data_IF_033776164211
#
_entry.id   IF_033776164211
#
_cell.length_a   1.000
_cell.length_b   1.000
_cell.length_c   1.000
_cell.angle_alpha   90.00
_cell.angle_beta   90.00
_cell.angle_gamma   90.00
#
_symmetry.space_group_name_H-M   'P 1'
#
loop_
_entity.id
_entity.type
_entity.pdbx_description
1 polymer ?
#
# COMPACT_ATOMS: atom_id res chain seq x y z
N UNK A 1 22.31 -7.62 -4.59
CA UNK A 1 22.74 -6.71 -3.87
C UNK A 1 23.16 -5.75 -5.40
N UNK A 2 23.19 -4.26 -5.47
CA UNK A 2 23.68 -3.48 -6.17
C UNK A 2 24.71 -3.09 -6.28
N UNK A 3 25.48 -2.52 -7.19
CA UNK A 3 26.98 -2.22 -7.26
C UNK A 3 26.86 -1.31 -9.20
N UNK A 4 28.00 -0.10 -8.85
CA UNK A 4 28.52 0.04 -9.79
C UNK A 4 29.33 -0.60 -11.17
N UNK A 5 29.32 -1.69 -10.28
CA UNK A 5 30.50 -2.92 -11.18
C UNK A 5 29.56 -4.01 -12.31
N UNK A 6 28.24 -3.30 -12.60
CA UNK A 6 27.83 -3.94 -13.54
C UNK A 6 27.21 -5.55 -12.46
N UNK A 7 26.22 -6.42 -13.32
CA UNK A 7 25.90 -7.57 -12.75
C UNK A 7 26.80 -8.69 -13.15
N UNK A 8 26.92 -9.71 -11.72
CA UNK A 8 27.75 -11.03 -11.70
C UNK A 8 28.24 -11.36 -10.55
N UNK A 9 29.16 -12.15 -10.32
CA UNK A 9 29.37 -12.67 -8.96
C UNK A 9 30.35 -12.62 -8.49
N UNK A 10 30.94 -11.75 -7.67
CA UNK A 10 31.92 -11.46 -6.94
C UNK A 10 32.68 -11.47 -5.87
N UNK A 11 33.92 -11.98 -5.38
CA UNK A 11 34.70 -12.07 -4.18
C UNK A 11 35.11 -10.84 -3.53
N UNK A 12 35.28 -10.88 -2.28
CA UNK A 12 35.51 -10.12 -1.67
C UNK A 12 35.78 -10.43 -0.58
N UNK A 13 37.19 -10.35 0.44
CA UNK A 13 37.51 -10.67 1.61
C UNK A 13 36.73 -12.63 1.93
N UNK A 14 36.91 -13.21 0.81
CA UNK A 14 36.92 -14.65 1.12
C UNK A 14 35.19 -14.61 0.94
N UNK A 15 34.50 -13.68 0.77
CA UNK A 15 32.98 -13.63 0.64
C UNK A 15 32.65 -13.72 -0.59
N UNK A 16 31.76 -14.76 -0.93
CA UNK A 16 31.08 -14.70 -2.59
C UNK A 16 29.65 -14.00 -2.65
N UNK A 17 29.48 -12.97 -3.19
CA UNK A 17 27.97 -12.32 -3.37
C UNK A 17 27.70 -12.08 -4.88
N UNK A 18 26.54 -12.16 -5.09
CA UNK A 18 25.75 -11.59 -6.33
C UNK A 18 25.57 -10.32 -6.20
N UNK A 19 26.07 -9.76 -7.19
CA UNK A 19 25.03 -7.75 -7.72
C UNK A 19 24.47 -8.49 -8.80
N UNK A 20 22.96 -8.22 -8.93
CA UNK A 20 21.86 -8.07 -9.49
C UNK A 20 21.82 -7.29 -10.81
N UNK A 21 22.25 -5.90 -10.47
CA UNK A 21 22.10 -4.88 -11.32
C UNK A 21 22.85 -3.84 -10.65
N UNK A 22 23.29 -2.55 -11.46
CA UNK A 22 24.01 -1.87 -11.22
C UNK A 22 22.50 -0.68 -10.30
N UNK A 23 22.83 0.33 -9.91
CA UNK A 23 21.95 1.32 -9.10
C UNK A 23 21.16 1.89 -10.20
N UNK A 24 22.19 2.13 -11.52
CA UNK A 24 21.28 2.85 -12.98
C UNK A 24 20.52 2.41 -13.37
N UNK A 25 20.78 0.88 -13.76
CA UNK A 25 19.96 0.07 -14.34
C UNK A 25 18.56 0.00 -13.36
N UNK A 26 19.01 -0.72 -12.03
CA UNK A 26 17.52 -1.20 -11.28
C UNK A 26 16.92 0.39 -10.88
N UNK A 27 17.35 1.62 -11.16
CA UNK A 27 16.86 2.95 -11.45
C UNK A 27 16.00 3.04 -12.60
N UNK A 28 16.46 2.91 -13.68
CA UNK A 28 16.04 2.46 -15.13
C UNK A 28 14.27 1.81 -14.81
N UNK A 29 14.62 0.15 -14.34
CA UNK A 29 13.88 -0.36 -14.26
C UNK A 29 12.55 -0.34 -12.99
N UNK A 30 13.07 1.24 -13.18
CA UNK A 30 11.92 1.49 -11.19
C UNK A 30 12.16 1.39 -10.07
N UNK A 31 13.10 1.56 -9.79
CA UNK A 31 13.67 1.80 -8.13
C UNK A 31 13.61 3.51 -8.18
N UNK A 32 13.67 3.57 -6.77
CA UNK A 32 13.51 4.99 -6.56
C UNK A 32 12.39 5.77 -7.25
N UNK A 33 11.03 5.11 -7.81
CA UNK A 33 9.67 5.96 -8.50
C UNK A 33 8.89 6.69 -7.28
N UNK A 34 8.09 7.48 -7.54
CA UNK A 34 7.76 8.95 -6.59
C UNK A 34 7.08 8.01 -5.72
N UNK A 35 6.43 6.70 -5.31
CA UNK A 35 5.84 6.06 -4.18
C UNK A 35 6.42 4.65 -3.95
N UNK A 36 7.81 5.03 -3.88
CA UNK A 36 8.98 3.77 -3.58
C UNK A 36 9.21 3.82 -2.36
N UNK A 37 9.26 2.50 -1.63
CA UNK A 37 9.72 2.90 -0.42
C UNK A 37 11.10 2.31 0.23
N UNK A 38 11.63 1.77 -0.91
CA UNK A 38 12.80 1.55 -1.36
C UNK A 38 14.05 2.25 -0.33
N UNK A 39 14.80 1.52 0.62
CA UNK A 39 16.32 2.81 0.83
C UNK A 39 17.27 1.89 0.36
N UNK A 40 18.90 2.28 0.18
CA UNK A 40 20.09 2.06 -0.03
C UNK A 40 20.16 1.84 1.06
N UNK A 41 20.83 0.42 1.51
CA UNK A 41 22.10 0.39 2.58
C UNK A 41 23.11 -0.09 2.54
N UNK A 42 24.63 0.45 3.00
CA UNK A 42 25.87 0.03 2.78
C UNK A 42 25.68 -1.55 2.77
N UNK A 43 26.87 -2.31 1.71
CA UNK A 43 26.73 -3.47 1.85
C UNK A 43 28.09 -4.00 2.04
N UNK A 44 28.61 -4.41 3.15
CA UNK A 44 30.14 -4.79 3.43
C UNK A 44 30.08 -5.88 3.56
N UNK A 45 30.89 -6.78 2.83
CA UNK A 45 31.45 -8.24 2.72
C UNK A 45 31.98 -8.76 3.96
N UNK A 46 30.90 -9.84 4.54
CA UNK A 46 31.20 -11.07 5.70
C UNK A 46 30.92 -10.11 7.37
N UNK A 47 30.51 -8.72 7.01
CA UNK A 47 29.54 -7.78 7.77
C UNK A 47 28.22 -7.91 8.23
N UNK A 48 28.02 -7.44 6.98
CA UNK A 48 26.41 -7.13 6.70
C UNK A 48 25.17 -8.25 6.50
N UNK A 49 24.62 -8.22 7.62
CA UNK A 49 23.79 -9.46 7.29
C UNK A 49 22.35 -9.13 6.63
N UNK A 50 22.06 -9.51 5.55
CA UNK A 50 21.28 -9.33 4.52
C UNK A 50 19.97 -10.45 5.75
N UNK A 51 18.80 -9.97 5.81
CA UNK A 51 17.91 -10.74 5.58
C UNK A 51 17.13 -10.61 4.39
N UNK A 52 16.88 -12.39 4.23
CA UNK A 52 16.21 -13.15 3.32
C UNK A 52 14.68 -12.08 3.92
N UNK A 53 13.99 -11.29 2.77
CA UNK A 53 13.11 -10.87 2.97
C UNK A 53 12.30 -12.03 2.30
N UNK A 54 11.39 -13.18 2.74
CA UNK A 54 10.65 -14.59 2.29
C UNK A 54 9.44 -13.93 2.47
N UNK A 55 8.69 -13.13 1.33
CA UNK A 55 7.13 -13.07 1.20
C UNK A 55 6.40 -14.71 1.01
N UNK A 56 5.97 -15.00 1.67
CA UNK A 56 4.85 -16.21 1.97
C UNK A 56 3.58 -15.86 2.03
N UNK A 57 2.83 -16.95 1.59
CA UNK A 57 1.56 -16.93 0.73
C UNK A 57 0.66 -15.93 2.08
N UNK A 58 1.07 -16.18 3.54
CA UNK A 58 0.00 -15.62 4.36
C UNK A 58 0.69 -13.89 4.55
N UNK A 59 1.75 -13.40 4.24
CA UNK A 59 1.83 -12.05 3.63
C UNK A 59 0.99 -11.58 2.43
N UNK A 60 0.70 -12.84 1.29
CA UNK A 60 -0.07 -12.49 0.25
C UNK A 60 -1.29 -12.32 0.63
N UNK A 61 -2.13 -13.16 1.20
CA UNK A 61 -3.44 -13.09 2.12
C UNK A 61 -3.90 -11.68 3.10
N UNK A 62 -2.59 -11.34 3.61
CA UNK A 62 -2.71 -10.02 4.51
C UNK A 62 -2.81 -8.77 3.37
N UNK A 63 -1.86 -8.82 2.72
CA UNK A 63 -2.03 -7.65 1.42
C UNK A 63 -3.22 -7.84 0.68
N UNK A 64 -3.82 -8.68 0.04
CA UNK A 64 -4.84 -9.04 -0.34
C UNK A 64 -6.13 -8.99 0.42
N UNK A 65 -6.26 -8.66 1.70
CA UNK A 65 -6.71 -7.94 2.99
C UNK A 65 -6.67 -6.96 2.76
N UNK A 66 -5.59 -6.30 2.71
CA UNK A 66 -5.33 -4.57 3.03
C UNK A 66 -5.84 -3.85 1.80
N UNK A 67 -5.40 -4.72 0.91
CA UNK A 67 -6.38 -3.75 -0.71
C UNK A 67 -7.60 -3.56 -0.66
N UNK A 68 -8.49 -5.05 -0.13
CA UNK A 68 -9.86 -5.08 -0.24
C UNK A 68 -10.52 -4.13 0.85
N UNK A 69 -9.83 -3.93 1.76
CA UNK A 69 -10.38 -2.70 2.98
C UNK A 69 -10.03 -1.32 2.41
N UNK A 70 -9.20 -1.23 1.78
CA UNK A 70 -9.36 -0.31 0.70
C UNK A 70 -9.74 0.11 -0.57
N UNK A 71 -10.12 -0.62 -1.10
CA UNK A 71 -11.32 -0.43 -1.95
C UNK A 71 -12.68 -0.44 -1.50
N UNK A 72 -12.85 -0.96 -0.23
CA UNK A 72 -13.94 -0.52 0.38
C UNK A 72 -14.10 0.83 0.76
N UNK A 73 -13.09 1.31 1.65
CA UNK A 73 -13.05 2.79 2.06
C UNK A 73 -13.42 3.86 0.83
N UNK A 74 -12.42 3.58 -0.27
CA UNK A 74 -12.82 4.33 -1.50
C UNK A 74 -14.65 3.93 -1.80
N UNK A 75 -15.06 3.26 -1.77
CA UNK A 75 -16.56 3.19 -1.82
C UNK A 75 -17.25 4.00 -1.05
N UNK A 76 -17.11 4.12 -0.06
CA UNK A 76 -18.16 4.92 1.31
C UNK A 76 -17.25 6.09 0.88
N UNK A 77 -16.38 6.69 0.58
CA UNK A 77 -16.14 8.07 0.36
C UNK A 77 -16.34 8.55 -1.04
N UNK A 78 -16.74 7.61 -1.75
CA UNK A 78 -17.63 7.79 -3.18
C UNK A 78 -19.14 7.58 -3.33
N UNK A 79 -19.68 7.04 -2.15
CA UNK A 79 -21.07 7.25 -1.77
C UNK A 79 -21.61 8.23 -0.94
N UNK A 80 -19.99 8.62 0.04
CA UNK A 80 -20.65 9.96 0.52
C UNK A 80 -20.63 11.09 -0.40
N UNK A 81 -19.98 11.20 -1.23
CA UNK A 81 -19.98 12.29 -2.28
C UNK A 81 -21.26 12.57 -2.88
N UNK A 82 -21.27 10.93 -3.43
CA UNK A 82 -22.70 11.03 -4.31
C UNK A 82 -23.88 11.75 -2.88
N UNK A 83 -23.92 11.28 -1.93
CA UNK A 83 -24.94 11.88 -0.86
C UNK A 83 -24.85 12.76 -0.90
N UNK A 84 -23.94 14.01 -0.21
CA UNK A 84 -23.99 15.32 -0.24
C UNK A 84 -23.82 16.12 -2.20
N UNK A 85 -23.74 15.87 -3.02
CA UNK A 85 -24.25 16.27 -3.83
C UNK A 85 -25.36 15.71 -5.00
N UNK A 86 -26.26 14.80 -4.38
CA UNK A 86 -27.44 14.54 -4.24
C UNK A 86 -28.66 15.49 -5.10
N UNK A 87 -29.03 15.90 -6.22
CA UNK A 87 -30.21 16.44 -6.64
C UNK A 87 -31.98 15.91 -5.91
N UNK A 88 -31.66 14.99 -6.11
CA UNK A 88 -33.01 14.28 -5.97
C UNK A 88 -33.29 13.52 -4.28
N UNK A 89 -34.09 13.71 -3.42
CA UNK A 89 -34.28 12.61 -2.40
C UNK A 89 -34.29 10.97 -2.66
N UNK A 90 -34.42 10.75 -3.61
CA UNK A 90 -34.20 9.68 -3.97
C UNK A 90 -32.99 9.10 -4.20
N UNK A 91 -32.11 9.91 -4.63
CA UNK A 91 -30.82 9.63 -5.60
C UNK A 91 -29.74 9.73 -3.71
N UNK A 92 -30.40 10.57 -3.22
CA UNK A 92 -29.90 11.10 -1.61
C UNK A 92 -29.95 9.36 -0.81
N UNK A 93 -31.31 9.08 -0.96
CA UNK A 93 -31.43 7.83 -0.09
C UNK A 93 -31.08 6.30 -0.89
N UNK A 94 -30.40 6.46 -1.99
CA UNK A 94 -29.69 5.15 -2.80
C UNK A 94 -28.27 5.38 -2.36
N UNK A 95 -27.65 6.47 -2.35
CA UNK A 95 -26.34 6.34 -2.32
C UNK A 95 -26.56 6.59 -0.27
N UNK A 96 -27.15 6.48 0.33
CA UNK A 96 -27.29 6.39 2.07
C UNK A 96 -27.31 5.16 2.36
N UNK A 97 -28.15 4.30 1.42
CA UNK A 97 -27.98 2.79 1.26
C UNK A 97 -26.49 1.95 0.79
N UNK A 98 -26.02 2.57 0.00
CA UNK A 98 -25.07 2.46 -0.57
C UNK A 98 -23.49 2.34 0.81
N UNK A 99 -23.72 3.45 1.18
CA UNK A 99 -22.89 3.55 2.82
C UNK A 99 -23.24 2.61 3.63
N UNK A 100 -24.02 2.99 3.85
CA UNK A 100 -24.35 1.69 5.16
C UNK A 100 -24.08 0.20 4.54
N UNK A 101 -24.21 -0.37 3.38
CA UNK A 101 -23.92 -1.43 2.93
C UNK A 101 -22.18 -1.65 2.84
N UNK A 102 -21.57 -0.69 1.93
CA UNK A 102 -19.94 -0.71 2.48
C UNK A 102 -19.68 -0.45 4.14
N UNK A 103 -19.96 0.07 4.66
CA UNK A 103 -19.51 0.53 6.06
C UNK A 103 -20.10 -1.16 6.90
N UNK A 104 -20.86 -1.75 6.45
CA UNK A 104 -21.11 -3.39 6.97
C UNK A 104 -20.40 -4.33 6.39
N UNK A 105 -20.09 -4.16 5.14
CA UNK A 105 -18.60 -5.14 4.62
C UNK A 105 -17.45 -4.43 5.14
N UNK A 106 -16.71 -3.62 5.19
CA UNK A 106 -15.72 -3.09 6.18
C UNK A 106 -15.62 -3.63 7.48
N UNK A 107 -16.98 -3.74 8.19
CA UNK A 107 -16.82 -3.98 9.64
C UNK A 107 -16.79 -5.42 9.91
N UNK A 108 -17.49 -6.24 8.75
CA UNK A 108 -17.06 -8.17 8.28
C UNK A 108 -15.75 -8.54 7.77
N UNK A 109 -15.42 -7.78 7.05
CA UNK A 109 -13.74 -7.97 6.28
C UNK A 109 -12.73 -7.64 7.26
N UNK A 110 -12.96 -6.40 8.16
CA UNK A 110 -12.30 -6.36 9.27
C UNK A 110 -12.35 -7.36 10.55
N UNK A 111 -13.39 -7.62 10.83
CA UNK A 111 -13.26 -8.39 11.77
C UNK A 111 -12.95 -9.80 11.43
N UNK A 112 -12.91 -10.15 9.96
CA UNK A 112 -13.14 -12.10 9.83
C UNK A 112 -11.18 -11.66 9.03
N UNK A 113 -9.94 -10.83 9.00
CA UNK A 113 -9.13 -10.90 8.63
C UNK A 113 -7.91 -10.06 10.04
N UNK A 114 -8.77 -9.36 11.03
CA UNK A 114 -7.89 -8.98 12.01
C UNK A 114 -7.75 -7.61 11.62
N UNK A 115 -7.99 -6.71 11.12
CA UNK A 115 -7.64 -5.39 10.11
C UNK A 115 -7.65 -4.87 11.27
N UNK A 116 -7.73 -2.87 11.23
CA UNK A 116 -7.76 -1.84 11.82
C UNK A 116 -8.73 -1.02 11.15
N UNK A 117 -10.15 -1.13 11.52
CA UNK A 117 -10.82 0.35 10.49
C UNK A 117 -9.89 1.74 10.85
N UNK A 118 -10.10 2.47 9.95
CA UNK A 118 -9.67 3.87 10.15
C UNK A 118 -10.72 4.33 9.28
N UNK A 119 -11.49 5.09 10.33
CA UNK A 119 -13.06 5.80 9.91
C UNK A 119 -12.62 7.42 9.35
N UNK A 120 -11.10 8.20 9.44
CA UNK A 120 -10.55 8.99 8.91
C UNK A 120 -10.38 8.68 6.97
N UNK A 121 -10.22 7.81 6.91
CA UNK A 121 -9.92 6.89 5.49
C UNK A 121 -11.80 7.03 4.47
N UNK A 122 -12.59 7.09 5.34
CA UNK A 122 -14.06 6.82 5.03
C UNK A 122 -14.73 8.07 4.68
N UNK A 123 -13.92 8.99 4.92
CA UNK A 123 -14.47 11.15 5.01
C UNK A 123 -14.05 11.09 3.46
N UNK A 124 -15.14 11.59 2.82
CA UNK A 124 -15.00 12.17 1.50
C UNK A 124 -13.89 13.39 1.57
N UNK A 125 -13.12 13.93 0.43
CA UNK A 125 -12.33 14.99 0.55
C UNK A 125 -13.24 16.00 -0.97
N UNK A 126 -13.97 16.91 0.26
CA UNK A 126 -15.23 17.96 -0.66
C UNK A 126 -15.00 19.15 -0.98
N UNK A 127 -13.52 19.13 -0.89
CA UNK A 127 -12.86 20.50 -1.27
C UNK A 127 -13.36 21.61 -0.17
N UNK A 128 -13.53 21.15 0.80
CA UNK A 128 -14.18 22.69 2.03
C UNK A 128 -13.58 22.38 2.94
N UNK A 129 -12.90 22.86 3.52
CA UNK A 129 -11.81 23.15 5.29
C UNK A 129 -13.07 23.26 6.02
N UNK A 130 -12.99 21.88 6.30
CA UNK A 130 -14.52 21.60 7.83
C UNK A 130 -13.17 21.94 8.78
N UNK A 131 -13.63 23.39 9.58
CA UNK A 131 -13.52 24.17 10.82
C UNK A 131 -13.86 23.02 11.73
N UNK A 132 -13.03 22.82 12.57
CA UNK A 132 -13.41 22.09 13.34
C UNK A 132 -13.88 22.80 15.02
N UNK A 133 -15.07 22.93 15.35
CA UNK A 133 -14.93 23.27 16.80
C UNK A 133 -14.58 23.25 17.43
#
# INVERSE_FOLDING_TARGET
VLADTGAGTFSQDGVVFDVAATIAEATAAGLFHPNCKHTLVAYLPGRTVLRASTWTDADEAQYQATQRLRALERNVRAAKAQHANALTPADQAAAFRRIRQNQSAIRDHVAQNGLVRRPDRERPNLGFKQEQP
#
